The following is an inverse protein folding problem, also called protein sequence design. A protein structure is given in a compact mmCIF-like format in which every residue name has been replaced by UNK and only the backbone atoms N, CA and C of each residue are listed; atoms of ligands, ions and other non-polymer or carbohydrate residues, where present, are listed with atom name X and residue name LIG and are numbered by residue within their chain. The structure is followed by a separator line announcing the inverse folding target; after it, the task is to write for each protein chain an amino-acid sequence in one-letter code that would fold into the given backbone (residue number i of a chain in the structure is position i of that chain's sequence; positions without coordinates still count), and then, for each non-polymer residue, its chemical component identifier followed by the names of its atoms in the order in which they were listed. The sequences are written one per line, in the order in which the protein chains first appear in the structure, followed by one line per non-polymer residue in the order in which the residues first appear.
data_IF_416206406088
#
_entry.id   IF_416206406088
#
_cell.length_a   1.000
_cell.length_b   1.000
_cell.length_c   1.000
_cell.angle_alpha   90.00
_cell.angle_beta   90.00
_cell.angle_gamma   90.00
#
_symmetry.space_group_name_H-M   'P 1'
#
loop_
_entity.id
_entity.type
_entity.pdbx_description
1 polymer ?
#
# COMPACT_ATOMS: atom_id res chain seq x y z
N UNK A 1 10.21 9.05 3.90
CA UNK A 1 9.82 7.68 4.18
C UNK A 1 10.80 6.51 3.57
N UNK A 2 12.12 5.71 3.88
CA UNK A 2 12.44 4.62 3.50
C UNK A 2 11.44 3.53 2.80
N UNK A 3 11.10 2.72 1.59
CA UNK A 3 10.30 1.24 0.82
C UNK A 3 10.32 0.47 2.70
N UNK A 4 11.54 0.33 3.25
CA UNK A 4 11.32 -0.75 4.49
C UNK A 4 10.47 0.05 5.72
N UNK A 5 10.78 0.93 5.74
CA UNK A 5 9.54 1.94 7.19
C UNK A 5 8.30 1.36 6.60
N UNK A 6 7.59 1.67 5.49
CA UNK A 6 6.39 1.24 4.92
C UNK A 6 6.04 -0.11 5.35
N UNK A 7 7.26 -0.74 4.67
CA UNK A 7 7.01 -2.32 4.49
C UNK A 7 6.42 -3.05 6.14
N UNK A 8 7.12 -2.14 6.62
CA UNK A 8 7.23 -2.40 8.40
C UNK A 8 5.86 -2.16 8.59
N UNK A 9 5.01 -1.53 8.08
CA UNK A 9 4.19 -0.56 8.45
C UNK A 9 2.99 -1.27 8.40
N UNK A 10 2.90 -1.94 6.86
CA UNK A 10 1.94 -2.92 6.20
C UNK A 10 1.97 -4.05 7.10
N UNK A 11 3.08 -4.58 7.18
CA UNK A 11 3.63 -5.91 8.35
C UNK A 11 2.90 -5.57 9.61
N UNK A 12 2.71 -4.78 10.00
CA UNK A 12 2.37 -4.47 11.66
C UNK A 12 0.62 -4.12 11.39
N UNK A 13 0.07 -3.63 10.24
CA UNK A 13 -1.70 -3.33 10.08
C UNK A 13 -2.16 -4.28 9.06
N UNK A 14 -1.52 -5.44 8.62
CA UNK A 14 -2.07 -6.10 7.63
C UNK A 14 -1.47 -7.95 8.11
N UNK A 15 -2.53 -8.21 8.40
CA UNK A 15 -2.24 -9.68 8.82
C UNK A 15 -2.70 -10.99 7.70
N UNK A 16 -3.44 -10.72 7.16
CA UNK A 16 -4.10 -11.32 5.46
C UNK A 16 -3.16 -12.04 5.15
N UNK A 17 -2.59 -12.65 4.38
CA UNK A 17 -1.30 -12.86 3.66
C UNK A 17 -1.68 -12.39 2.35
N UNK A 18 -2.88 -12.59 1.77
CA UNK A 18 -3.87 -12.30 0.41
C UNK A 18 -3.83 -10.76 0.07
N UNK A 19 -4.23 -10.13 0.87
CA UNK A 19 -3.72 -8.81 1.53
C UNK A 19 -2.45 -7.47 1.26
N UNK A 20 -1.63 -8.52 2.06
CA UNK A 20 -0.15 -8.63 1.86
C UNK A 20 0.20 -8.65 0.39
N UNK A 21 -0.27 -9.36 0.24
CA UNK A 21 0.65 -9.73 -1.16
C UNK A 21 0.22 -8.85 -2.73
N UNK A 22 -1.44 -8.42 -2.42
CA UNK A 22 -2.36 -7.40 -2.91
C UNK A 22 -1.06 -6.03 -2.94
N UNK A 23 -0.93 -6.02 -1.72
CA UNK A 23 -0.74 -4.34 -1.79
C UNK A 23 1.28 -4.14 -2.12
N UNK A 24 1.72 -5.36 -2.02
CA UNK A 24 3.30 -5.94 -2.83
C UNK A 24 2.89 -5.54 -5.03
N UNK A 25 1.83 -6.40 -5.12
CA UNK A 25 1.42 -6.08 -6.45
C UNK A 25 1.25 -5.14 -6.63
N UNK A 26 0.52 -4.06 -6.06
CA UNK A 26 0.17 -2.60 -6.46
C UNK A 26 1.30 -1.98 -6.28
N UNK A 27 2.74 -2.22 -5.34
CA UNK A 27 3.74 -1.10 -5.13
C UNK A 27 4.43 -1.46 -6.70
N UNK A 28 4.42 -2.64 -7.67
CA UNK A 28 5.04 -3.27 -8.33
C UNK A 28 4.41 -2.63 -9.85
N UNK A 29 3.12 -2.26 -9.78
CA UNK A 29 2.31 -2.06 -10.36
C UNK A 29 2.48 -0.31 -10.61
N UNK A 30 2.33 0.41 -9.71
CA UNK A 30 2.49 1.51 -8.90
C UNK A 30 3.89 1.90 -9.79
N UNK A 31 5.17 1.31 -9.55
CA UNK A 31 6.63 1.60 -9.74
C UNK A 31 6.18 1.63 -11.46
N UNK A 32 5.97 0.60 -12.37
CA UNK A 32 5.48 0.35 -13.38
C UNK A 32 5.09 1.79 -14.29
N UNK A 33 3.98 2.07 -14.25
CA UNK A 33 3.32 3.23 -14.33
C UNK A 33 4.09 4.59 -14.09
N UNK A 34 4.68 4.41 -13.08
CA UNK A 34 5.54 5.75 -12.84
C UNK A 34 6.93 5.85 -13.95
N UNK A 35 7.21 4.45 -13.95
CA UNK A 35 7.90 4.72 -15.50
C UNK A 35 7.27 4.80 -16.52
N UNK A 36 6.41 4.71 -16.90
CA UNK A 36 5.22 4.68 -18.12
C UNK A 36 5.15 5.98 -18.38
N UNK A 37 4.78 6.88 -17.32
CA UNK A 37 4.44 8.33 -17.44
C UNK A 37 5.21 9.07 -17.05
N UNK A 38 6.54 8.54 -16.11
CA UNK A 38 7.68 10.11 -16.58
C UNK A 38 7.61 10.53 -14.69
N UNK A 39 6.90 9.67 -14.71
CA UNK A 39 6.68 10.04 -12.77
C UNK A 39 8.35 9.73 -11.53
N UNK A 40 7.74 10.14 -10.71
CA UNK A 40 8.91 9.50 -9.19
C UNK A 40 8.30 8.32 -8.99
N UNK A 41 8.83 7.27 -9.69
CA UNK A 41 9.31 5.56 -9.10
C UNK A 41 8.71 5.15 -7.71
N UNK A 42 9.69 6.18 -6.68
CA UNK A 42 10.06 5.88 -5.50
C UNK A 42 8.11 6.00 -4.69
N UNK A 43 8.13 7.37 -4.97
CA UNK A 43 7.11 7.89 -4.52
C UNK A 43 5.50 6.85 -5.01
N UNK A 44 5.38 6.79 -6.08
CA UNK A 44 4.28 5.94 -6.54
C UNK A 44 4.42 4.58 -6.07
N UNK A 45 5.64 3.97 -6.09
CA UNK A 45 5.75 2.65 -5.28
C UNK A 45 5.37 2.84 -4.08
N UNK A 46 5.72 3.82 -3.36
CA UNK A 46 5.66 4.20 -1.47
C UNK A 46 3.77 4.39 -1.74
N UNK A 47 3.45 4.71 -2.47
CA UNK A 47 1.99 5.09 -2.82
C UNK A 47 1.09 3.84 -2.64
N UNK A 48 1.44 3.22 -3.57
CA UNK A 48 0.90 1.72 -4.19
C UNK A 48 1.25 0.63 -3.07
N UNK A 49 2.40 0.32 -1.90
CA UNK A 49 2.52 -0.08 -0.93
C UNK A 49 1.51 0.36 0.38
N UNK A 50 0.99 1.51 0.46
CA UNK A 50 0.96 1.78 2.06
C UNK A 50 -0.93 2.27 1.08
N UNK A 51 -1.36 2.22 0.16
CA UNK A 51 -3.01 2.39 -0.19
C UNK A 51 -3.85 1.99 0.90
N UNK A 52 -3.99 0.46 1.08
CA UNK A 52 -4.51 -0.36 2.03
C UNK A 52 -4.54 -0.60 3.52
N UNK A 53 -3.86 0.28 4.18
CA UNK A 53 -2.91 -0.05 5.11
C UNK A 53 -3.94 -0.37 6.60
N UNK A 54 -5.41 0.20 6.43
CA UNK A 54 -6.47 0.14 7.04
C UNK A 54 -6.89 -0.69 6.64
N UNK A 55 -7.71 -1.40 5.45
CA UNK A 55 -8.44 -2.65 5.49
C UNK A 55 -8.60 -3.55 6.10
N UNK A 56 -8.01 -4.11 7.08
CA UNK A 56 -8.62 -5.16 7.58
C UNK A 56 -9.11 -4.35 8.93
N UNK A 57 -9.23 -3.14 9.25
CA UNK A 57 -9.94 -2.89 9.97
C UNK A 57 -11.14 -2.13 9.81
N UNK A 58 -10.66 -1.97 8.80
CA UNK A 58 -12.23 -1.25 7.77
C UNK A 58 -13.27 -2.30 6.53
N UNK A 59 -12.56 -3.45 6.95
CA UNK A 59 -13.34 -4.39 6.06
C UNK A 59 -15.27 -4.54 6.21
N UNK A 60 -15.25 -4.44 7.43
CA UNK A 60 -16.70 -4.09 8.15
C UNK A 60 -17.69 -2.77 8.26
N UNK A 61 -16.39 -1.68 7.90
CA UNK A 61 -17.30 -0.74 7.96
C UNK A 61 -16.31 0.53 6.66
N UNK A 62 -16.42 0.25 5.64
CA UNK A 62 -15.98 0.73 4.51
C UNK A 62 -16.44 2.04 4.52
N UNK A 63 -16.95 2.88 4.74
CA UNK A 63 -17.04 4.06 5.25
C UNK A 63 -16.17 4.76 5.97
N UNK A 64 -15.41 3.96 6.72
CA UNK A 64 -14.07 4.46 8.01
C UNK A 64 -12.89 4.62 6.70
N UNK A 65 -12.62 3.71 5.93
CA UNK A 65 -11.43 3.51 5.18
C UNK A 65 -10.77 4.78 4.95
N UNK A 66 -9.55 4.82 5.12
CA UNK A 66 -8.64 5.94 5.01
C UNK A 66 -8.48 7.02 6.00
N UNK A 67 -9.57 6.78 6.44
CA UNK A 67 -9.62 7.24 8.04
C UNK A 67 -8.79 6.80 9.11
N UNK A 68 -8.27 5.76 9.29
CA UNK A 68 -7.87 5.19 10.60
C UNK A 68 -6.81 4.28 10.81
N UNK A 69 -6.16 4.79 10.02
CA UNK A 69 -4.67 4.39 9.84
C UNK A 69 -3.62 5.28 10.51
#
# INVERSE_FOLDING_TARGET
MLREEALNLVKKHISKRNIFYHMLAVEAIMRALARHFGEDEEKWGLVGLVHDIDYEKTEATPEKHSLIA
#
